data_IF_376021431444
#
_entry.id   IF_376021431444
#
_cell.length_a   1.000
_cell.length_b   1.000
_cell.length_c   1.000
_cell.angle_alpha   90.00
_cell.angle_beta   90.00
_cell.angle_gamma   90.00
#
_symmetry.space_group_name_H-M   'P 1'
#
loop_
_entity.id
_entity.type
_entity.pdbx_description
1 polymer ?
#
# COMPACT_ATOMS: atom_id res chain seq x y z
N UNK A 1 4.14 -11.04 18.80
CA UNK A 1 4.06 -9.41 17.86
C UNK A 1 3.79 -10.52 16.56
N UNK A 2 2.78 -10.33 15.62
CA UNK A 2 1.84 -10.73 14.67
C UNK A 2 3.20 -10.08 13.61
N UNK A 3 4.72 -10.14 13.11
CA UNK A 3 4.71 -9.73 11.66
C UNK A 3 4.00 -10.28 10.53
N UNK A 4 4.19 -9.04 9.77
CA UNK A 4 4.00 -9.36 8.41
C UNK A 4 4.16 -9.34 7.11
N UNK A 5 5.08 -10.46 7.31
CA UNK A 5 6.40 -10.62 6.21
C UNK A 5 5.88 -10.65 4.96
N UNK A 6 5.59 -9.48 4.46
CA UNK A 6 5.80 -9.17 2.95
C UNK A 6 6.29 -7.87 3.07
N UNK A 7 7.01 -7.35 1.71
CA UNK A 7 7.27 -5.88 1.39
C UNK A 7 6.16 -5.41 1.04
N UNK A 8 6.76 -3.92 1.28
CA UNK A 8 5.89 -2.94 1.53
C UNK A 8 5.14 -2.57 -0.27
N UNK A 9 5.53 -2.76 -1.25
CA UNK A 9 5.49 -3.06 -2.44
C UNK A 9 5.90 -4.15 -3.03
N UNK A 10 5.45 -4.76 -3.68
CA UNK A 10 5.74 -6.16 -5.10
C UNK A 10 6.03 -5.59 -6.39
N UNK A 11 7.48 -5.57 -6.82
CA UNK A 11 7.89 -5.42 -8.16
C UNK A 11 6.87 -6.35 -8.97
N UNK A 12 6.84 -7.30 -8.70
CA UNK A 12 5.81 -8.56 -10.01
C UNK A 12 4.53 -9.52 -9.18
N UNK A 13 3.61 -8.60 -9.83
CA UNK A 13 2.10 -9.41 -9.09
C UNK A 13 2.38 -10.51 -8.79
N UNK A 14 3.38 -11.48 -9.76
CA UNK A 14 2.91 -12.77 -9.83
C UNK A 14 3.92 -13.06 -8.08
N UNK A 15 4.02 -12.13 -7.53
CA UNK A 15 5.44 -12.85 -6.51
C UNK A 15 4.29 -12.15 -5.42
N UNK A 16 3.29 -11.58 -5.56
CA UNK A 16 2.20 -11.28 -4.24
C UNK A 16 1.15 -12.20 -4.21
N UNK A 17 0.89 -13.12 -5.16
CA UNK A 17 -0.40 -14.28 -5.59
C UNK A 17 0.50 -15.33 -4.98
N UNK A 18 1.80 -15.65 -5.05
CA UNK A 18 2.45 -16.53 -4.33
C UNK A 18 2.54 -16.86 -2.82
N UNK A 19 3.03 -15.33 -2.42
CA UNK A 19 2.74 -15.43 -1.10
C UNK A 19 1.93 -15.28 -0.73
N UNK A 20 0.64 -14.72 -1.11
CA UNK A 20 -0.12 -15.46 -0.59
C UNK A 20 -1.34 -16.67 -0.51
N UNK A 21 -0.48 -17.45 -1.16
CA UNK A 21 -0.95 -18.60 -1.05
C UNK A 21 -0.19 -19.37 0.37
N UNK A 22 0.58 -18.71 0.90
CA UNK A 22 1.35 -19.15 1.97
C UNK A 22 0.48 -19.32 3.09
N UNK A 23 0.99 -20.56 4.08
CA UNK A 23 -0.18 -20.51 5.30
C UNK A 23 -0.08 -19.68 6.78
N UNK A 24 1.37 -18.65 6.24
CA UNK A 24 1.99 -17.58 7.51
C UNK A 24 1.01 -16.39 7.18
N UNK A 25 1.28 -16.25 5.62
CA UNK A 25 0.36 -15.44 4.99
C UNK A 25 -0.83 -15.26 5.29
N UNK A 26 -1.74 -16.41 4.95
CA UNK A 26 -3.11 -16.35 5.34
C UNK A 26 -3.26 -16.66 6.71
N UNK A 27 -3.11 -16.77 7.48
CA UNK A 27 -3.05 -16.49 8.82
C UNK A 27 -3.02 -15.40 9.17
N UNK A 28 -2.25 -14.13 8.55
CA UNK A 28 -2.67 -13.06 9.17
C UNK A 28 -3.44 -11.99 8.25
N UNK A 29 -3.41 -12.49 6.71
CA UNK A 29 -4.72 -12.40 6.40
C UNK A 29 -6.73 -12.76 6.91
N UNK A 30 -6.36 -14.05 7.15
CA UNK A 30 -7.77 -14.41 8.21
C UNK A 30 -7.80 -13.51 9.78
N UNK A 31 -6.83 -12.60 10.43
CA UNK A 31 -6.85 -12.07 11.59
C UNK A 31 -7.05 -10.68 11.43
N UNK A 32 -6.83 -9.83 10.11
CA UNK A 32 -7.21 -9.10 9.35
C UNK A 32 -8.80 -8.89 9.14
N UNK A 33 -9.23 -10.18 8.25
CA UNK A 33 -10.61 -10.17 8.29
C UNK A 33 -11.86 -10.41 9.28
N UNK A 34 -11.25 -10.80 10.67
CA UNK A 34 -11.81 -11.16 11.40
C UNK A 34 -11.59 -10.25 12.76
N UNK A 35 -11.10 -9.12 12.25
CA UNK A 35 -10.35 -8.11 13.58
C UNK A 35 -11.97 -6.97 13.48
N UNK A 36 -12.48 -6.79 14.61
CA UNK A 36 -13.82 -5.72 14.95
C UNK A 36 -13.17 -4.71 14.72
N UNK A 37 -11.88 -3.85 14.57
CA UNK A 37 -11.58 -2.76 14.16
C UNK A 37 -10.09 -2.75 13.29
N UNK A 38 -9.89 -2.49 12.24
CA UNK A 38 -8.74 -1.96 11.69
C UNK A 38 -8.68 -0.58 11.70
N UNK A 39 -7.42 0.35 12.26
CA UNK A 39 -6.80 1.47 12.16
C UNK A 39 -5.36 1.75 10.99
N UNK A 40 -5.76 2.67 10.78
CA UNK A 40 -5.19 3.32 9.37
C UNK A 40 -4.65 4.59 9.39
N UNK A 41 -3.57 4.59 8.82
CA UNK A 41 -3.12 6.46 8.56
C UNK A 41 -3.59 6.42 7.12
N UNK A 42 -3.53 7.88 6.63
CA UNK A 42 -3.98 8.21 5.03
C UNK A 42 -2.28 8.75 4.86
N UNK A 43 -2.05 8.22 4.02
CA UNK A 43 -1.30 8.74 3.06
C UNK A 43 -1.29 9.85 2.15
N UNK A 44 -0.46 10.77 1.96
CA UNK A 44 -0.79 11.74 0.96
C UNK A 44 0.64 12.07 -0.01
N UNK A 45 0.53 12.34 -1.49
CA UNK A 45 1.76 12.48 -2.28
C UNK A 45 2.24 14.00 -2.20
N UNK A 46 1.61 15.00 -1.74
CA UNK A 46 1.87 16.39 -2.05
C UNK A 46 1.79 16.34 -0.32
N UNK A 47 1.87 16.11 0.50
CA UNK A 47 1.89 16.67 1.81
C UNK A 47 3.35 17.04 2.30
N UNK A 48 4.17 18.37 2.81
CA UNK A 48 5.49 18.66 2.93
C UNK A 48 6.34 17.98 3.68
N UNK A 49 5.36 16.47 4.24
CA UNK A 49 6.65 15.81 4.73
C UNK A 49 5.84 14.45 4.28
N UNK A 50 6.96 13.67 3.50
CA UNK A 50 6.07 12.02 2.59
C UNK A 50 5.64 11.28 3.88
N UNK A 51 4.48 10.53 3.46
CA UNK A 51 4.52 9.43 4.33
C UNK A 51 5.56 8.49 4.35
N UNK A 52 5.74 8.14 5.11
CA UNK A 52 6.89 7.09 5.81
C UNK A 52 7.39 5.89 4.69
N UNK A 53 6.47 5.55 3.91
CA UNK A 53 6.45 4.80 2.56
C UNK A 53 7.02 5.30 1.17
N UNK A 54 6.60 6.83 1.06
CA UNK A 54 7.59 7.14 0.24
C UNK A 54 9.11 7.84 0.44
N UNK A 55 9.34 8.14 1.56
CA UNK A 55 10.86 8.58 2.38
C UNK A 55 11.63 7.16 2.49
N UNK A 56 10.95 5.90 2.47
CA UNK A 56 11.36 4.80 2.84
C UNK A 56 12.51 4.16 1.42
N UNK A 57 12.63 4.83 0.19
CA UNK A 57 13.55 4.38 -0.81
C UNK A 57 12.74 3.04 -1.93
N UNK A 58 11.41 3.17 -1.54
CA UNK A 58 10.58 1.81 -2.44
C UNK A 58 10.22 2.17 -3.37
N UNK A 59 9.88 3.58 -3.65
CA UNK A 59 9.45 4.31 -4.95
C UNK A 59 10.57 4.76 -6.06
N UNK A 60 11.01 4.54 -6.81
CA UNK A 60 11.81 5.19 -8.05
C UNK A 60 11.14 6.05 -8.59
N UNK A 61 11.79 7.31 -9.32
CA UNK A 61 11.22 8.41 -10.23
C UNK A 61 9.85 8.45 -11.25
N UNK A 62 10.11 6.77 -12.24
CA UNK A 62 9.19 6.60 -13.05
C UNK A 62 8.13 6.09 -12.05
N UNK A 63 7.66 5.65 -10.76
CA UNK A 63 6.24 5.10 -10.14
C UNK A 63 5.63 6.53 -9.37
N UNK A 64 6.87 7.56 -9.39
CA UNK A 64 6.27 9.39 -8.89
C UNK A 64 5.62 9.88 -10.12
N UNK A 65 6.09 9.51 -11.40
CA UNK A 65 5.78 10.36 -12.27
C UNK A 65 4.45 9.70 -13.04
N UNK A 66 4.50 8.46 -12.71
CA UNK A 66 3.33 7.46 -12.86
C UNK A 66 1.88 7.58 -12.15
N UNK A 67 2.24 7.83 -10.61
CA UNK A 67 1.34 8.45 -9.51
C UNK A 67 0.84 9.86 -9.85
N UNK A 68 1.49 10.68 -10.78
CA UNK A 68 1.39 12.15 -11.22
C UNK A 68 0.44 11.96 -12.04
N UNK A 69 0.78 11.07 -13.46
CA UNK A 69 0.11 10.69 -14.30
C UNK A 69 -1.27 9.93 -14.09
N UNK A 70 -1.78 9.24 -12.74
CA UNK A 70 -2.73 8.56 -12.98
C UNK A 70 -3.59 9.77 -12.04
N UNK A 71 -3.69 10.85 -11.74
CA UNK A 71 -4.05 12.07 -10.80
C UNK A 71 -4.32 10.72 -9.17
N UNK A 72 -3.26 10.20 -8.78
CA UNK A 72 -3.24 9.79 -7.04
C UNK A 72 -3.55 10.84 -6.49
N UNK A 73 -4.24 10.78 -5.44
CA UNK A 73 -4.14 12.06 -4.53
C UNK A 73 -3.45 11.29 -3.14
N UNK A 74 -3.42 10.09 -3.01
CA UNK A 74 -2.82 9.31 -1.74
C UNK A 74 -2.93 7.73 -1.91
N UNK A 75 -3.43 7.16 -0.31
CA UNK A 75 -3.39 6.12 -0.52
C UNK A 75 -3.64 5.78 0.95
N UNK A 76 -4.29 4.76 1.06
CA UNK A 76 -4.54 3.93 2.59
C UNK A 76 -4.11 2.76 3.01
N UNK A 77 -3.50 2.28 3.35
CA UNK A 77 -2.62 0.74 3.31
C UNK A 77 -2.04 0.57 1.89
N UNK A 78 -1.51 1.27 1.48
CA UNK A 78 -0.79 1.28 -0.03
C UNK A 78 -1.79 1.19 -0.59
N UNK A 79 -3.00 1.12 -0.95
CA UNK A 79 -3.74 0.98 -1.86
C UNK A 79 -3.94 2.64 -2.23
N UNK A 80 -3.54 3.12 -3.19
CA UNK A 80 -3.74 4.27 -3.78
C UNK A 80 -5.54 4.53 -4.35
N UNK A 81 -5.48 6.12 -4.04
CA UNK A 81 -6.59 6.44 -4.40
C UNK A 81 -6.63 7.93 -5.22
N UNK A 82 -7.77 7.68 -6.46
CA UNK A 82 -7.52 8.58 -7.38
C UNK A 82 -8.59 9.97 -6.97
N UNK A 83 -7.80 11.18 -7.60
CA UNK A 83 -9.39 12.31 -7.53
C UNK A 83 -10.51 11.82 -8.33
N UNK A 84 -11.60 11.83 -6.95
CA UNK A 84 -12.60 12.11 -8.11
C UNK A 84 -13.45 13.27 -8.41
N UNK A 85 -13.64 13.15 -9.31
CA UNK A 85 -14.63 14.57 -10.31
C UNK A 85 -15.87 14.55 -9.80
N UNK A 86 -16.80 15.18 -9.10
CA UNK A 86 -18.09 15.53 -9.51
C UNK A 86 -18.52 16.58 -10.08
N UNK A 87 -19.17 16.16 -10.97
CA UNK A 87 -20.03 17.38 -11.70
C UNK A 87 -20.86 18.44 -11.40
#
# INVERSE_FOLDING_TARGET
MNLFPVPTFFDYADTKYSLWKERSIKRILKLQNSADILLYSIGTVNAGVPSHVYSGGYLEEKDYMEIRRLQIVGDIATVFLMRMVVL
#
